data_IF_788252596504
#
_entry.id   IF_788252596504
#
_cell.length_a   1.000
_cell.length_b   1.000
_cell.length_c   1.000
_cell.angle_alpha   90.00
_cell.angle_beta   90.00
_cell.angle_gamma   90.00
#
_symmetry.space_group_name_H-M   'P 1'
#
loop_
_entity.id
_entity.type
_entity.pdbx_description
1 polymer ?
#
# COMPACT_ATOMS: atom_id res chain seq x y z
N UNK A 1 6.09 -8.65 9.58
CA UNK A 1 5.15 -8.82 10.14
C UNK A 1 3.94 -7.96 9.51
N UNK A 2 3.99 -7.72 8.50
CA UNK A 2 3.10 -6.88 7.41
C UNK A 2 2.15 -7.78 6.33
N UNK A 3 2.58 -9.09 6.21
CA UNK A 3 2.32 -9.81 4.66
C UNK A 3 1.25 -10.51 5.13
N UNK A 4 0.16 -10.58 6.72
CA UNK A 4 -0.96 -11.44 6.65
C UNK A 4 -2.12 -10.83 6.69
N UNK A 5 -2.16 -9.19 6.62
CA UNK A 5 -3.20 -8.61 6.34
C UNK A 5 -4.50 -9.04 4.48
N UNK A 6 -3.05 -9.20 3.95
CA UNK A 6 -3.39 -9.08 2.49
C UNK A 6 -4.35 -11.20 2.63
N UNK A 7 -3.94 -11.95 3.39
CA UNK A 7 -3.86 -13.05 3.40
C UNK A 7 -5.16 -13.76 4.03
N UNK A 8 -5.26 -12.35 4.85
CA UNK A 8 -6.33 -12.22 5.97
C UNK A 8 -8.17 -12.24 4.97
N UNK A 9 -7.32 -11.61 4.05
CA UNK A 9 -8.56 -10.49 3.08
C UNK A 9 -9.29 -11.66 1.98
N UNK A 10 -7.90 -12.45 1.55
CA UNK A 10 -8.00 -12.93 -0.22
C UNK A 10 -8.67 -14.84 0.31
N UNK A 11 -9.60 -15.10 -0.63
CA UNK A 11 -10.58 -16.01 -0.84
C UNK A 11 -9.52 -17.01 -1.19
N UNK A 12 -9.76 -18.27 -0.80
CA UNK A 12 -9.12 -19.31 -1.31
C UNK A 12 -8.45 -19.39 -2.72
N UNK A 13 -7.89 -19.01 -3.15
CA UNK A 13 -7.22 -18.57 -4.40
C UNK A 13 -6.93 -17.69 -5.12
N UNK A 14 -7.03 -16.73 -4.47
CA UNK A 14 -6.32 -15.52 -4.89
C UNK A 14 -5.33 -14.88 -4.18
N UNK A 15 -4.55 -15.26 -3.45
CA UNK A 15 -3.77 -14.38 -2.64
C UNK A 15 -2.60 -14.17 -3.46
N UNK A 16 -2.16 -15.39 -4.79
CA UNK A 16 -0.75 -15.16 -5.66
C UNK A 16 -1.29 -14.11 -6.24
N UNK A 17 -2.51 -13.82 -6.96
CA UNK A 17 -2.45 -12.61 -7.24
C UNK A 17 -2.61 -10.93 -6.55
N UNK A 18 -3.10 -11.24 -5.17
CA UNK A 18 -3.24 -9.77 -4.44
C UNK A 18 -1.71 -9.72 -4.13
N UNK A 19 -1.02 -10.66 -3.91
CA UNK A 19 0.65 -10.72 -3.33
C UNK A 19 1.19 -10.41 -4.91
N UNK A 20 0.84 -10.38 -6.28
CA UNK A 20 1.56 -10.31 -6.86
C UNK A 20 1.34 -9.01 -7.43
N UNK A 21 -0.27 -8.01 -6.82
CA UNK A 21 -0.24 -6.97 -7.01
C UNK A 21 0.40 -5.71 -6.43
N UNK A 22 0.63 -6.34 -4.98
CA UNK A 22 1.22 -5.67 -4.09
C UNK A 22 2.73 -5.33 -4.11
N UNK A 23 3.49 -6.92 -4.74
CA UNK A 23 4.69 -6.72 -5.18
C UNK A 23 5.54 -6.01 -6.23
N UNK A 24 4.24 -6.04 -7.52
CA UNK A 24 4.31 -5.24 -8.34
C UNK A 24 4.14 -3.16 -7.81
N UNK A 25 3.40 -3.14 -6.79
CA UNK A 25 2.81 -1.57 -6.48
C UNK A 25 4.31 -1.18 -5.64
N UNK A 26 4.75 -2.01 -5.08
CA UNK A 26 5.86 -1.68 -4.23
C UNK A 26 7.37 -1.55 -4.99
N UNK A 27 7.55 -2.90 -5.71
CA UNK A 27 8.88 -2.31 -6.83
C UNK A 27 8.49 -1.20 -7.44
N UNK A 28 6.98 -0.74 -7.67
CA UNK A 28 6.81 0.83 -8.42
C UNK A 28 7.61 1.92 -7.84
N UNK A 29 6.48 1.62 -6.42
CA UNK A 29 6.87 2.65 -5.74
C UNK A 29 8.50 2.81 -5.02
N UNK A 30 9.18 2.06 -5.02
CA UNK A 30 10.41 2.07 -4.67
C UNK A 30 11.41 2.76 -5.91
N UNK A 31 10.84 3.14 -7.05
CA UNK A 31 11.38 3.60 -8.17
C UNK A 31 10.77 4.97 -8.28
N UNK A 32 9.71 4.83 -7.55
CA UNK A 32 8.97 6.38 -7.92
C UNK A 32 9.65 7.32 -6.64
N UNK A 33 9.77 6.91 -5.67
CA UNK A 33 9.99 7.32 -4.31
C UNK A 33 11.69 8.40 -4.49
N UNK A 34 12.36 7.55 -5.41
CA UNK A 34 13.88 8.25 -5.31
C UNK A 34 13.46 9.69 -6.34
N UNK A 35 12.84 9.30 -7.32
CA UNK A 35 12.38 10.23 -8.87
C UNK A 35 11.85 11.52 -8.20
N UNK A 36 11.09 11.03 -7.31
CA UNK A 36 10.17 12.74 -6.70
C UNK A 36 10.68 13.20 -5.68
N UNK A 37 12.05 12.53 -5.03
CA UNK A 37 12.34 13.11 -4.33
C UNK A 37 13.58 14.03 -4.70
N UNK A 38 14.49 13.46 -5.91
CA UNK A 38 15.26 14.22 -6.73
C UNK A 38 14.32 15.01 -7.69
N UNK A 39 13.08 14.91 -7.94
CA UNK A 39 12.56 16.30 -8.44
C UNK A 39 12.60 17.25 -7.57
N UNK A 40 12.03 17.19 -6.31
CA UNK A 40 12.00 18.18 -5.30
C UNK A 40 13.14 18.89 -5.22
N UNK A 41 14.47 17.82 -4.46
CA UNK A 41 15.04 18.32 -4.01
C UNK A 41 16.12 19.34 -5.18
N UNK A 42 15.91 18.91 -6.58
CA UNK A 42 16.57 19.37 -7.61
C UNK A 42 15.34 20.81 -7.87
N UNK A 43 14.58 20.95 -7.78
CA UNK A 43 14.17 22.25 -8.14
C UNK A 43 13.99 23.20 -6.63
N UNK A 44 14.29 23.10 -5.08
CA UNK A 44 14.24 23.72 -4.71
C UNK A 44 15.41 24.01 -3.64
N UNK A 45 16.78 22.90 -4.38
CA UNK A 45 17.80 23.13 -3.49
C UNK A 45 18.05 22.77 -2.32
N UNK A 46 17.24 22.42 -1.68
CA UNK A 46 17.17 21.92 0.06
C UNK A 46 16.80 20.66 0.58
N UNK A 47 17.32 19.90 0.91
CA UNK A 47 17.32 18.47 1.50
C UNK A 47 15.78 18.71 2.44
N UNK A 48 15.72 19.80 3.00
CA UNK A 48 14.45 19.91 4.35
C UNK A 48 12.83 19.97 3.33
N UNK A 49 13.36 20.87 2.49
CA UNK A 49 11.72 20.61 1.76
C UNK A 49 11.16 19.15 0.65
N UNK A 50 12.38 18.39 0.56
CA UNK A 50 12.28 17.08 0.48
C UNK A 50 11.35 16.22 1.50
N UNK A 51 12.30 16.41 3.02
CA UNK A 51 11.70 15.34 3.91
C UNK A 51 10.00 16.04 4.54
N UNK A 52 10.61 17.34 4.61
CA UNK A 52 8.31 17.75 4.47
C UNK A 52 7.72 17.12 3.77
N UNK A 53 7.97 17.15 1.96
CA UNK A 53 6.74 16.51 1.56
C UNK A 53 6.96 15.35 1.73
N UNK A 54 7.72 14.62 1.67
CA UNK A 54 7.39 13.20 2.14
C UNK A 54 7.14 12.63 3.42
N UNK A 55 6.89 13.31 4.75
CA UNK A 55 6.55 13.55 6.00
C UNK A 55 5.29 14.02 5.61
N UNK A 56 4.79 14.51 4.43
CA UNK A 56 3.36 14.97 4.26
C UNK A 56 2.51 13.71 3.43
N UNK A 57 3.30 13.23 2.56
CA UNK A 57 3.23 11.62 2.05
C UNK A 57 2.73 10.87 2.65
N UNK A 58 3.54 10.47 3.78
CA UNK A 58 3.00 9.74 5.23
C UNK A 58 2.06 9.89 5.32
N UNK A 59 1.82 11.13 6.15
CA UNK A 59 0.39 11.30 6.69
C UNK A 59 -0.95 11.26 6.37
N UNK A 60 -0.62 11.28 4.90
CA UNK A 60 -1.47 11.46 3.94
C UNK A 60 -1.69 9.91 3.84
N UNK A 61 -1.17 9.35 3.80
CA UNK A 61 -0.92 7.27 3.64
C UNK A 61 -1.74 6.64 5.30
N UNK A 62 -1.22 7.63 6.69
CA UNK A 62 -1.96 7.30 7.84
C UNK A 62 -3.13 7.28 7.51
N UNK A 63 -3.63 8.99 6.95
CA UNK A 63 -5.40 9.28 7.20
C UNK A 63 -5.42 8.18 6.19
N UNK A 64 -5.26 8.10 4.97
CA UNK A 64 -6.10 6.76 4.06
C UNK A 64 -5.96 5.61 4.59
N UNK A 65 -5.42 4.68 5.26
CA UNK A 65 -4.85 4.03 6.02
C UNK A 65 -6.40 3.77 7.25
N UNK A 66 -5.94 5.14 7.82
CA UNK A 66 -7.02 4.50 9.06
C UNK A 66 -8.65 4.90 8.47
N UNK A 67 -8.47 5.50 7.34
CA UNK A 67 -10.48 6.13 7.09
C UNK A 67 -10.48 5.02 6.05
N UNK A 68 -9.84 4.45 5.42
CA UNK A 68 -10.03 3.28 3.95
C UNK A 68 -10.34 2.66 4.61
N UNK A 69 -9.26 2.25 5.06
CA UNK A 69 -9.28 0.67 5.95
C UNK A 69 -10.55 0.64 6.76
N UNK A 70 -11.26 -0.22 6.29
CA UNK A 70 -12.88 -0.65 6.86
C UNK A 70 -12.32 -1.94 7.49
N UNK A 71 -13.53 -2.54 7.64
CA UNK A 71 -13.85 -3.94 8.47
C UNK A 71 -12.80 -4.77 8.00
N UNK A 72 -11.92 -5.14 8.37
CA UNK A 72 -10.90 -6.42 7.62
C UNK A 72 -11.94 -7.88 8.19
N UNK A 73 -12.86 -7.66 7.33
CA UNK A 73 -13.72 -9.03 7.14
C UNK A 73 -13.19 -9.97 6.33
N UNK A 74 -12.92 -11.60 6.94
CA UNK A 74 -12.41 -12.52 5.73
C UNK A 74 -13.70 -13.05 4.91
N UNK A 75 -13.09 -12.63 3.35
CA UNK A 75 -14.33 -13.15 2.11
C UNK A 75 -15.35 -13.96 2.68
N UNK A 76 -16.41 -14.37 2.54
CA UNK A 76 -17.18 -15.71 2.52
C UNK A 76 -17.02 -16.76 1.52
N UNK A 77 -17.14 -17.52 1.95
CA UNK A 77 -16.33 -18.96 0.77
C UNK A 77 -17.58 -19.08 -0.45
N UNK A 78 -16.99 -18.97 -1.49
CA UNK A 78 -18.21 -19.15 -2.86
C UNK A 78 -18.19 -20.56 -2.54
N UNK A 79 -19.08 -21.13 -2.27
CA UNK A 79 -20.20 -22.47 -2.69
C UNK A 79 -20.06 -23.61 -1.80
N UNK A 80 -20.61 -23.40 -0.53
CA UNK A 80 -20.95 -24.37 0.59
C UNK A 80 -22.73 -24.10 0.53
N UNK A 81 -23.16 -25.07 -0.55
CA UNK A 81 -24.24 -25.40 -0.10
C UNK A 81 -24.74 -25.67 1.07
N UNK A 82 -25.60 -25.77 2.16
CA UNK A 82 -26.12 -26.01 2.44
C UNK A 82 -27.28 -27.61 2.27
N UNK A 83 -26.84 -28.63 2.53
CA UNK A 83 -27.42 -29.72 2.35
C UNK A 83 -28.85 -29.46 3.17
#
# INVERSE_FOLDING_TARGET
MGWSLPSLIAPRGGTGTVGGIMNFANNMMGAVAPIVTGFIVGATHSFANAFLVAGFMLVIGILAFVFLLGKIEPLPEPGVSPD
#
